data_IF_448993607611
#
_entry.id   IF_448993607611
#
_cell.length_a   1.000
_cell.length_b   1.000
_cell.length_c   1.000
_cell.angle_alpha   90.00
_cell.angle_beta   90.00
_cell.angle_gamma   90.00
#
_symmetry.space_group_name_H-M   'P 1'
#
loop_
_entity.id
_entity.type
_entity.pdbx_description
1 polymer ?
#
# COMPACT_ATOMS: atom_id res chain seq x y z
N UNK A 1 9.29 22.25 13.27
CA UNK A 1 9.67 22.75 11.69
C UNK A 1 8.81 24.16 11.62
N UNK A 2 9.52 25.02 11.14
CA UNK A 2 9.09 26.58 11.10
C UNK A 2 8.20 26.30 9.68
N UNK A 3 7.27 27.07 9.12
CA UNK A 3 6.69 27.51 8.40
C UNK A 3 7.63 27.75 6.55
N UNK A 4 8.46 28.60 6.74
CA UNK A 4 9.22 29.29 6.45
C UNK A 4 10.21 27.88 5.83
N UNK A 5 11.18 27.20 6.27
CA UNK A 5 11.29 25.51 5.68
C UNK A 5 10.67 24.67 5.03
N UNK A 6 9.11 25.15 4.94
CA UNK A 6 8.20 23.85 4.41
C UNK A 6 8.27 23.52 2.98
N UNK A 7 8.46 22.02 2.68
CA UNK A 7 8.54 21.79 1.61
C UNK A 7 7.01 21.47 0.37
N UNK A 8 6.80 22.69 -0.10
CA UNK A 8 5.50 23.35 -0.82
C UNK A 8 4.75 24.16 -0.30
N UNK A 9 3.89 24.63 -0.95
CA UNK A 9 3.00 25.38 -1.08
C UNK A 9 1.27 25.08 -0.56
N UNK A 10 0.62 25.78 0.18
CA UNK A 10 -0.87 25.78 0.29
C UNK A 10 -1.10 26.63 -1.34
N UNK A 11 -2.33 25.47 -1.73
CA UNK A 11 -3.10 26.19 -2.61
C UNK A 11 -4.48 27.48 -2.83
N UNK A 12 -4.64 28.38 -3.41
CA UNK A 12 -5.90 28.86 -2.74
C UNK A 12 -7.08 28.46 -2.89
N UNK A 13 -7.24 27.79 -4.27
CA UNK A 13 -8.11 27.34 -4.71
C UNK A 13 -7.88 25.21 -5.16
N UNK A 14 -8.89 24.42 -5.07
CA UNK A 14 -8.97 23.31 -5.26
C UNK A 14 -8.47 22.96 -6.59
N UNK A 15 -8.06 22.21 -7.24
CA UNK A 15 -7.60 21.90 -8.28
C UNK A 15 -9.79 21.10 -9.17
N UNK A 16 -10.33 21.34 -10.55
CA UNK A 16 -11.63 21.58 -10.84
C UNK A 16 -11.63 19.35 -10.77
N UNK A 17 -10.62 19.07 -11.23
CA UNK A 17 -10.92 17.84 -10.97
C UNK A 17 -10.88 16.81 -9.58
N UNK A 18 -10.99 17.49 -8.33
CA UNK A 18 -11.28 17.16 -7.00
C UNK A 18 -12.33 17.65 -6.78
N UNK A 19 -13.04 16.60 -6.75
CA UNK A 19 -14.80 16.30 -6.47
C UNK A 19 -14.92 16.10 -4.72
N UNK A 20 -14.30 15.35 -4.14
CA UNK A 20 -14.84 14.86 -2.78
C UNK A 20 -13.94 16.54 -1.96
N UNK A 21 -14.67 16.62 -1.13
CA UNK A 21 -14.31 17.93 -0.05
C UNK A 21 -12.82 17.48 0.81
N UNK A 22 -12.35 15.95 0.86
CA UNK A 22 -11.49 15.56 1.32
C UNK A 22 -10.06 15.45 0.21
N UNK A 23 -10.35 14.98 -0.86
CA UNK A 23 -9.49 15.44 -1.65
C UNK A 23 -9.09 16.72 -2.11
N UNK A 24 -9.82 17.66 -1.95
CA UNK A 24 -9.64 19.04 -2.33
C UNK A 24 -8.90 19.80 -1.33
N UNK A 25 -8.89 19.64 0.09
CA UNK A 25 -8.74 19.90 0.98
C UNK A 25 -6.91 19.27 1.66
N UNK A 26 -6.83 18.33 0.96
CA UNK A 26 -5.73 17.29 1.67
C UNK A 26 -4.42 18.05 0.16
N UNK A 27 -5.39 18.35 -1.27
CA UNK A 27 -4.21 19.34 -1.92
C UNK A 27 -4.32 20.81 -1.86
N UNK A 28 -5.09 21.37 -1.69
CA UNK A 28 -4.81 22.85 -0.97
C UNK A 28 -3.96 22.84 0.48
N UNK A 29 -4.18 21.80 1.48
CA UNK A 29 -3.34 22.27 2.52
C UNK A 29 -1.84 21.19 2.48
N UNK A 30 -1.51 21.24 0.97
CA UNK A 30 0.09 20.63 0.93
C UNK A 30 0.10 19.33 1.53
N UNK A 31 -0.96 18.42 1.56
CA UNK A 31 -0.61 17.13 2.24
C UNK A 31 -0.88 15.87 1.33
N UNK A 32 -1.58 16.31 0.02
CA UNK A 32 -0.82 15.29 -0.89
C UNK A 32 -0.43 16.09 -2.41
N UNK A 33 0.06 15.16 -3.31
CA UNK A 33 -0.01 15.62 -4.77
C UNK A 33 -0.23 14.68 -5.55
N UNK A 34 -0.89 15.34 -6.62
CA UNK A 34 -1.32 14.10 -7.73
C UNK A 34 0.20 13.68 -8.53
N UNK A 35 0.72 12.57 -8.56
CA UNK A 35 1.61 12.38 -9.58
C UNK A 35 1.31 10.99 -10.89
N UNK A 36 -0.13 10.92 -11.16
CA UNK A 36 -0.72 10.38 -11.90
C UNK A 36 -2.53 9.86 -11.21
N UNK A 37 -3.36 9.65 -12.48
CA UNK A 37 -4.27 8.67 -11.92
C UNK A 37 -4.50 7.78 -10.56
N UNK A 38 -5.06 8.20 -9.57
CA UNK A 38 -4.91 6.90 -8.75
C UNK A 38 -3.63 6.93 -8.04
N UNK A 39 -2.36 7.82 -8.26
CA UNK A 39 -1.09 7.64 -7.16
C UNK A 39 -0.85 9.44 -6.95
N UNK A 40 -0.93 8.97 -5.35
CA UNK A 40 -0.22 10.58 -4.95
C UNK A 40 0.80 10.60 -4.27
N UNK A 41 1.80 11.68 -4.55
CA UNK A 41 3.02 11.91 -3.41
C UNK A 41 2.31 12.69 -2.31
N UNK A 42 2.91 11.60 -0.71
CA UNK A 42 2.88 12.21 0.64
C UNK A 42 3.72 13.35 0.57
N UNK A 43 3.20 14.63 0.69
CA UNK A 43 3.86 15.89 1.41
C UNK A 43 4.48 15.65 2.92
N UNK A 44 5.19 16.35 3.30
CA UNK A 44 5.64 16.05 4.30
C UNK A 44 4.36 15.93 5.58
N UNK A 45 3.67 17.24 5.50
CA UNK A 45 2.53 17.52 6.42
C UNK A 45 1.77 15.62 6.54
N UNK A 46 1.67 15.28 5.23
CA UNK A 46 0.46 14.19 4.63
C UNK A 46 1.40 13.24 5.46
N UNK A 47 2.60 13.04 5.02
CA UNK A 47 3.66 11.91 5.69
C UNK A 47 3.80 11.71 7.06
N UNK A 48 3.24 12.80 7.85
CA UNK A 48 2.94 13.26 9.18
C UNK A 48 2.58 12.23 9.84
N UNK A 49 1.27 12.79 9.63
CA UNK A 49 -0.34 11.89 9.53
C UNK A 49 -0.11 10.49 9.13
N UNK A 50 0.33 10.05 7.99
CA UNK A 50 0.25 8.73 7.53
C UNK A 50 0.70 7.59 9.09
N UNK A 51 2.61 8.43 9.14
CA UNK A 51 3.17 7.61 10.25
C UNK A 51 2.45 7.39 11.76
N UNK A 52 1.71 8.76 11.90
CA UNK A 52 0.88 8.96 13.07
C UNK A 52 -0.09 7.76 13.11
N UNK A 53 -1.06 7.06 11.71
CA UNK A 53 -1.63 6.71 11.40
C UNK A 53 -1.49 5.10 11.67
N UNK A 54 -0.58 4.62 10.88
CA UNK A 54 0.76 3.26 11.11
C UNK A 54 1.27 3.46 12.93
N UNK A 55 1.80 4.54 13.66
CA UNK A 55 2.14 3.92 14.94
C UNK A 55 0.94 3.24 15.57
N UNK A 56 -0.49 4.22 15.87
CA UNK A 56 -1.38 3.65 16.21
C UNK A 56 -2.04 2.14 16.01
N UNK A 57 -1.88 1.81 14.53
CA UNK A 57 -2.31 0.74 14.11
C UNK A 57 -1.38 -0.33 14.91
N UNK A 58 -0.22 -0.47 14.36
CA UNK A 58 1.14 -0.88 15.60
C UNK A 58 1.08 -1.66 16.43
N UNK A 59 0.72 -0.17 17.46
CA UNK A 59 0.43 -0.51 18.76
C UNK A 59 -0.48 -1.43 18.97
N UNK A 60 -1.99 -1.06 18.22
CA UNK A 60 -2.89 -1.92 18.72
C UNK A 60 -2.87 -3.16 18.13
N UNK A 61 -2.05 -3.40 16.99
CA UNK A 61 -1.69 -5.19 16.33
C UNK A 61 -0.61 -5.54 17.48
N UNK A 62 0.65 -5.22 18.16
CA UNK A 62 0.82 -5.51 18.66
C UNK A 62 0.39 -5.83 20.28
N UNK A 63 -0.63 -5.20 20.78
CA UNK A 63 -1.19 -5.41 21.84
C UNK A 63 -2.27 -6.71 21.50
N UNK A 64 -2.23 -7.26 20.45
CA UNK A 64 -2.86 -8.59 20.52
C UNK A 64 -2.11 -9.28 19.98
N UNK A 65 -0.47 -9.63 19.76
CA UNK A 65 0.37 -10.24 20.09
C UNK A 65 1.02 -10.67 18.73
N UNK A 66 0.37 -9.22 17.72
CA UNK A 66 0.29 -9.79 16.37
C UNK A 66 2.13 -9.36 16.25
N UNK A 67 2.44 -10.00 14.81
CA UNK A 67 4.47 -9.60 14.76
C UNK A 67 4.41 -9.25 13.50
N UNK A 68 4.94 -7.35 13.02
CA UNK A 68 5.24 -6.65 12.19
C UNK A 68 6.25 -7.42 11.30
N UNK A 69 6.22 -7.19 9.88
CA UNK A 69 7.06 -8.22 9.42
C UNK A 69 6.88 -6.78 7.81
N UNK A 70 8.14 -7.05 7.13
CA UNK A 70 8.16 -6.10 5.89
C UNK A 70 8.28 -7.15 4.47
N UNK A 71 6.88 -7.41 3.94
CA UNK A 71 7.32 -8.25 2.54
C UNK A 71 7.09 -7.06 1.24
N UNK A 72 8.16 -7.93 0.54
CA UNK A 72 8.28 -7.57 -0.74
C UNK A 72 7.12 -6.83 -1.76
N UNK A 73 6.96 -6.22 -2.24
CA UNK A 73 6.23 -5.52 -2.82
C UNK A 73 5.77 -6.23 -4.77
N UNK A 74 7.29 -6.59 -5.21
CA UNK A 74 7.48 -7.10 -6.24
C UNK A 74 7.37 -8.75 -5.65
N UNK A 75 6.04 -9.64 -6.46
CA UNK A 75 5.65 -11.03 -6.40
C UNK A 75 6.04 -11.56 -7.38
N UNK A 76 6.66 -13.18 -7.45
CA UNK A 76 7.54 -14.11 -8.14
C UNK A 76 6.25 -14.54 -8.82
N UNK A 77 5.54 -14.46 -10.00
CA UNK A 77 4.40 -15.05 -10.51
C UNK A 77 3.99 -16.25 -10.09
N UNK A 78 5.00 -17.43 -9.83
CA UNK A 78 4.72 -18.31 -9.43
C UNK A 78 4.12 -18.74 -8.58
N UNK A 79 4.20 -17.62 -7.30
CA UNK A 79 3.52 -17.86 -6.04
C UNK A 79 1.90 -17.78 -6.42
N UNK A 80 1.59 -16.92 -6.98
CA UNK A 80 0.42 -16.63 -7.86
C UNK A 80 -0.55 -17.29 -8.59
N UNK A 81 0.70 -18.01 -9.75
CA UNK A 81 0.08 -19.45 -10.16
C UNK A 81 -0.24 -20.32 -9.75
N UNK A 82 0.60 -20.43 -8.42
CA UNK A 82 -0.02 -21.52 -7.64
C UNK A 82 -0.97 -21.68 -6.78
N UNK A 83 -1.51 -20.67 -6.66
CA UNK A 83 -2.50 -20.25 -5.86
C UNK A 83 -3.99 -20.09 -7.06
N UNK A 84 -3.89 -19.86 -8.34
CA UNK A 84 -4.71 -19.53 -9.66
C UNK A 84 -4.92 -18.40 -9.56
N UNK A 85 -4.58 -17.75 -8.50
CA UNK A 85 -5.34 -16.11 -8.68
C UNK A 85 -3.97 -15.38 -9.75
N UNK A 86 -3.27 -15.65 -10.68
CA UNK A 86 -2.57 -15.16 -11.77
C UNK A 86 -3.44 -14.87 -12.83
N UNK A 87 -4.75 -15.16 -12.92
CA UNK A 87 -5.55 -15.22 -14.12
C UNK A 87 -6.66 -14.91 -13.59
N UNK A 88 -7.32 -14.42 -12.47
CA UNK A 88 -8.64 -14.30 -11.67
C UNK A 88 -8.57 -12.92 -11.32
N UNK A 89 -7.32 -12.11 -11.01
CA UNK A 89 -7.62 -10.87 -10.30
C UNK A 89 -7.30 -9.91 -11.42
N UNK A 90 -8.35 -9.47 -11.80
CA UNK A 90 -8.09 -8.10 -12.95
C UNK A 90 -7.65 -7.27 -12.29
N UNK A 91 -7.04 -6.90 -11.82
CA UNK A 91 -6.55 -5.75 -11.16
C UNK A 91 -4.98 -5.91 -10.40
N UNK A 92 -4.76 -6.90 -11.09
CA UNK A 92 -3.35 -7.13 -10.77
C UNK A 92 -2.24 -6.47 -11.74
N UNK A 93 -1.52 -5.29 -11.44
CA UNK A 93 -0.26 -5.92 -12.12
C UNK A 93 0.54 -6.70 -12.28
N UNK A 94 0.90 -6.98 -13.70
CA UNK A 94 1.68 -7.88 -14.43
C UNK A 94 2.51 -7.28 -15.28
N UNK A 95 4.44 -7.60 -14.53
CA UNK A 95 5.30 -6.62 -15.16
C UNK A 95 6.35 -8.17 -15.66
N UNK A 96 7.16 -7.73 -16.87
CA UNK A 96 8.48 -8.94 -17.24
C UNK A 96 9.07 -8.23 -16.77
N UNK A 97 10.08 -8.98 -15.89
CA UNK A 97 11.52 -8.82 -15.61
C UNK A 97 12.25 -9.36 -17.31
N UNK A 98 14.07 -8.72 -16.80
CA UNK A 98 14.88 -9.21 -17.48
C UNK A 98 15.17 -10.71 -17.65
N UNK A 99 15.18 -11.42 -18.71
CA UNK A 99 14.93 -12.70 -18.85
C UNK A 99 13.69 -13.79 -18.53
N UNK A 100 12.90 -12.99 -19.44
CA UNK A 100 11.59 -13.29 -19.16
C UNK A 100 10.71 -13.85 -18.27
N UNK A 101 11.16 -13.49 -16.84
CA UNK A 101 10.57 -13.53 -15.60
C UNK A 101 9.49 -12.48 -15.13
N UNK A 102 8.38 -13.77 -15.07
CA UNK A 102 7.38 -12.58 -14.76
C UNK A 102 7.20 -12.03 -13.34
N UNK A 103 6.79 -11.15 -12.87
CA UNK A 103 6.26 -10.77 -11.35
C UNK A 103 5.17 -10.23 -11.29
N UNK A 104 4.33 -9.97 -10.58
CA UNK A 104 3.50 -8.99 -9.76
C UNK A 104 3.75 -7.76 -9.22
N UNK A 105 3.04 -6.67 -9.53
CA UNK A 105 3.33 -5.82 -8.13
C UNK A 105 2.22 -6.39 -7.11
N UNK A 106 2.86 -6.28 -5.56
CA UNK A 106 1.56 -6.82 -4.39
C UNK A 106 0.38 -6.22 -4.83
N UNK A 107 -0.88 -6.76 -5.18
CA UNK A 107 -2.46 -6.22 -4.74
C UNK A 107 -2.64 -5.93 -3.55
N UNK A 108 -2.26 -7.89 -2.61
CA UNK A 108 -2.54 -8.47 -1.79
C UNK A 108 -1.43 -9.13 -1.17
N UNK A 109 -1.08 -10.26 -0.50
CA UNK A 109 0.10 -10.73 0.97
C UNK A 109 -0.27 -12.06 0.75
N UNK A 110 -1.34 -13.20 0.37
CA UNK A 110 -1.93 -13.70 0.78
C UNK A 110 -0.83 -15.08 0.62
N UNK A 111 -0.63 -14.89 -1.03
CA UNK A 111 0.72 -15.49 -1.65
C UNK A 111 1.63 -15.88 -1.06
N UNK A 112 2.07 -14.65 -0.22
CA UNK A 112 3.66 -14.69 0.26
C UNK A 112 3.57 -15.24 1.51
N UNK A 113 2.83 -14.70 2.33
CA UNK A 113 2.59 -15.30 3.84
C UNK A 113 2.17 -16.98 3.70
N UNK A 114 0.95 -17.69 2.77
CA UNK A 114 1.17 -18.89 2.71
C UNK A 114 2.51 -19.47 2.34
N UNK A 115 3.45 -18.97 1.23
CA UNK A 115 4.27 -19.48 1.08
C UNK A 115 5.99 -19.56 2.27
N UNK A 116 5.74 -18.50 3.16
CA UNK A 116 6.58 -18.77 4.38
C UNK A 116 5.59 -19.56 5.18
N UNK A 117 4.46 -19.39 5.69
CA UNK A 117 3.87 -20.65 6.22
C UNK A 117 4.35 -21.91 6.07
N UNK A 118 4.28 -22.14 4.63
CA UNK A 118 4.64 -23.75 4.43
C UNK A 118 5.91 -23.92 4.62
N UNK A 119 6.51 -22.94 4.66
CA UNK A 119 8.47 -23.38 5.05
C UNK A 119 8.57 -23.38 6.83
N UNK A 120 8.23 -22.65 7.14
CA UNK A 120 8.24 -22.17 8.72
C UNK A 120 7.65 -22.86 9.88
N UNK A 121 5.83 -23.39 9.34
CA UNK A 121 5.06 -24.42 10.61
C UNK A 121 4.70 -25.54 10.17
N UNK A 122 5.80 -26.41 10.61
CA UNK A 122 5.72 -28.02 10.30
C UNK A 122 4.64 -28.74 11.18
N UNK A 123 4.00 -27.93 12.41
CA UNK A 123 3.45 -28.82 13.46
C UNK A 123 2.21 -27.64 14.24
N UNK A 124 0.99 -28.23 14.52
CA UNK A 124 0.54 -27.89 14.87
C UNK A 124 0.66 -27.32 16.37
N UNK A 125 1.22 -27.23 16.90
CA UNK A 125 2.83 -26.60 18.55
C UNK A 125 2.99 -25.64 17.71
N UNK A 126 3.80 -25.30 16.64
CA UNK A 126 3.59 -23.92 16.37
C UNK A 126 2.81 -22.50 16.38
N UNK A 127 1.72 -23.20 15.95
CA UNK A 127 0.38 -22.09 16.38
C UNK A 127 -0.30 -21.68 17.54
N UNK A 128 -1.03 -20.54 17.38
CA UNK A 128 -1.00 -20.13 16.66
C UNK A 128 -0.10 -18.74 16.40
N UNK A 129 -0.43 -18.95 14.94
CA UNK A 129 0.56 -17.01 14.60
C UNK A 129 0.01 -16.00 13.91
N UNK A 130 0.30 -14.92 14.48
CA UNK A 130 -0.65 -13.84 14.13
C UNK A 130 0.39 -12.85 13.35
N UNK A 131 0.77 -11.96 12.07
CA UNK A 131 2.12 -11.98 11.42
C UNK A 131 0.77 -10.31 10.80
N UNK A 132 1.67 -9.23 10.14
CA UNK A 132 0.99 -8.01 9.61
C UNK A 132 2.29 -7.29 9.27
N UNK A 133 1.71 -6.59 8.06
CA UNK A 133 2.56 -5.54 7.67
C UNK A 133 1.94 -4.27 7.06
N UNK A 134 2.63 -3.13 7.50
CA UNK A 134 1.95 -2.00 6.88
C UNK A 134 2.87 -2.00 5.83
N UNK A 135 2.15 -1.23 4.58
CA UNK A 135 3.03 -1.30 3.15
C UNK A 135 2.24 -1.13 1.78
N UNK A 136 2.24 -0.17 0.99
CA UNK A 136 2.09 0.24 -0.70
C UNK A 136 1.39 -1.13 -0.87
N UNK A 137 0.37 -1.36 -1.67
CA UNK A 137 -0.10 -1.33 -2.53
C UNK A 137 -0.52 -1.37 -3.74
N UNK A 138 -0.42 -2.34 -5.08
CA UNK A 138 -0.58 -1.95 -6.31
C UNK A 138 -1.66 -2.51 -6.84
N UNK A 139 -2.68 -1.97 -7.42
CA UNK A 139 -4.04 -2.25 -7.78
C UNK A 139 -4.24 -1.63 -9.58
N UNK A 140 -4.45 -2.12 -10.75
CA UNK A 140 -4.08 -1.08 -11.56
C UNK A 140 -6.24 -1.13 -11.77
N UNK A 141 -6.42 0.01 -11.00
CA UNK A 141 -8.24 0.27 -10.95
C UNK A 141 -8.56 0.84 -12.22
N UNK A 142 -9.27 0.46 -13.09
CA UNK A 142 -9.72 0.78 -14.03
C UNK A 142 -10.62 2.42 -14.26
N UNK A 143 -10.39 3.00 -13.40
CA UNK A 143 -11.21 3.98 -12.91
C UNK A 143 -10.94 4.98 -11.38
N UNK A 144 -9.57 5.18 -11.07
CA UNK A 144 -9.25 5.53 -9.75
C UNK A 144 -10.09 6.98 -9.72
N UNK A 145 -10.70 7.51 -8.64
CA UNK A 145 -11.90 8.38 -7.71
C UNK A 145 -11.78 9.11 -6.50
N UNK A 146 -11.85 10.00 -6.24
CA UNK A 146 -12.15 10.64 -4.96
C UNK A 146 -11.06 10.38 -4.21
N UNK A 147 -9.59 10.74 -5.01
CA UNK A 147 -8.28 11.21 -4.04
C UNK A 147 -7.85 9.73 -3.38
N UNK A 148 -7.85 9.51 -2.24
CA UNK A 148 -7.14 8.44 -1.22
C UNK A 148 -7.84 7.60 -1.13
N UNK A 149 -9.31 7.76 -1.23
CA UNK A 149 -10.35 6.81 -1.30
C UNK A 149 -10.04 5.30 -1.89
N UNK A 150 -10.08 5.85 -3.55
CA UNK A 150 -9.82 4.67 -4.21
C UNK A 150 -8.77 5.11 -6.00
#
# INVERSE_FOLDING_TARGET
>A
MRLSQSFGKTLREAPAEAEMASHQLLIRANYIRPAGAGVYTFMPLGYRVIRKIWGIMAEEMDAISGQEMWMPNLHPAALWQATGRWGQMDVLFKLKGSGNREYALSATHEEIVVDLALRDIESHRDLPRMIYHISKKFRDEPRPRGGLIR
#
